data_IF_610009893257
#
_entry.id   IF_610009893257
#
_cell.length_a   1.000
_cell.length_b   1.000
_cell.length_c   1.000
_cell.angle_alpha   90.00
_cell.angle_beta   90.00
_cell.angle_gamma   90.00
#
_symmetry.space_group_name_H-M   'P 1'
#
loop_
_entity.id
_entity.type
_entity.pdbx_description
1 polymer ?
#
# COMPACT_ATOMS: atom_id res chain seq x y z
N UNK A 1 -39.20 -16.29 -69.74
CA UNK A 1 -37.79 -16.03 -69.99
C UNK A 1 -37.97 -15.07 -69.08
N UNK A 2 -38.07 -13.80 -68.20
CA UNK A 2 -38.33 -13.07 -67.52
C UNK A 2 -38.19 -13.44 -66.04
N UNK A 3 -38.73 -14.75 -65.68
CA UNK A 3 -38.48 -14.82 -63.49
C UNK A 3 -37.19 -15.59 -63.89
N UNK A 4 -36.58 -15.83 -64.55
CA UNK A 4 -35.24 -17.09 -64.52
C UNK A 4 -34.19 -15.88 -64.65
N UNK A 5 -34.11 -14.75 -65.26
CA UNK A 5 -33.17 -14.07 -65.22
C UNK A 5 -33.03 -12.96 -63.78
N UNK A 6 -34.43 -12.61 -63.05
CA UNK A 6 -34.26 -12.45 -62.00
C UNK A 6 -33.75 -12.83 -60.89
N UNK A 7 -34.12 -14.02 -60.91
CA UNK A 7 -33.57 -15.32 -59.75
C UNK A 7 -31.96 -15.15 -60.17
N UNK A 8 -31.77 -15.35 -61.55
CA UNK A 8 -29.79 -15.46 -61.73
C UNK A 8 -29.46 -14.07 -61.37
N UNK A 9 -30.20 -12.83 -61.04
CA UNK A 9 -29.34 -11.57 -60.86
C UNK A 9 -29.49 -11.15 -59.24
N UNK A 10 -30.72 -12.02 -58.55
CA UNK A 10 -30.64 -11.89 -56.84
C UNK A 10 -29.58 -12.61 -56.03
N UNK A 11 -29.36 -13.70 -56.85
CA UNK A 11 -28.25 -14.99 -56.78
C UNK A 11 -26.79 -14.19 -56.75
N UNK A 12 -26.62 -13.19 -57.93
CA UNK A 12 -25.05 -13.19 -58.11
C UNK A 12 -25.46 -11.86 -57.13
N UNK A 13 -25.84 -11.55 -56.87
CA UNK A 13 -26.06 -9.86 -56.20
C UNK A 13 -25.83 -10.61 -54.11
N UNK A 14 -26.27 -11.85 -54.46
CA UNK A 14 -26.32 -12.43 -52.30
C UNK A 14 -24.79 -12.78 -52.82
N UNK A 15 -24.00 -13.32 -53.79
CA UNK A 15 -22.71 -14.07 -53.58
C UNK A 15 -21.69 -12.72 -53.22
N UNK A 16 -22.14 -11.68 -53.61
CA UNK A 16 -21.36 -10.53 -53.84
C UNK A 16 -21.09 -10.33 -52.36
N UNK A 17 -22.04 -10.37 -51.40
CA UNK A 17 -21.43 -9.85 -49.98
C UNK A 17 -20.59 -10.88 -49.57
N UNK A 18 -19.06 -10.04 -49.50
CA UNK A 18 -18.66 -10.21 -48.77
C UNK A 18 -18.64 -10.25 -47.36
N UNK A 19 -17.58 -11.38 -46.87
CA UNK A 19 -17.56 -11.03 -44.69
C UNK A 19 -17.42 -9.67 -44.53
N UNK A 20 -17.93 -9.10 -43.63
CA UNK A 20 -17.44 -8.39 -42.96
C UNK A 20 -16.46 -8.90 -41.96
N UNK A 21 -15.08 -8.38 -41.79
CA UNK A 21 -13.71 -8.44 -40.87
C UNK A 21 -14.20 -7.68 -40.09
N UNK A 22 -14.35 -8.03 -39.06
CA UNK A 22 -13.94 -7.16 -37.59
C UNK A 22 -12.69 -6.98 -37.14
N UNK A 23 -11.93 -5.55 -37.11
CA UNK A 23 -10.62 -5.70 -36.77
C UNK A 23 -10.36 -6.57 -36.00
N UNK A 24 -8.91 -6.91 -35.63
CA UNK A 24 -8.69 -7.19 -33.93
C UNK A 24 -8.32 -6.71 -32.93
N UNK A 25 -9.07 -5.47 -32.86
CA UNK A 25 -8.56 -4.69 -31.34
C UNK A 25 -8.90 -5.31 -30.23
N UNK A 26 -8.01 -5.44 -29.42
CA UNK A 26 -8.14 -6.24 -28.08
C UNK A 26 -7.89 -5.09 -27.51
N UNK A 27 -8.65 -4.93 -26.40
CA UNK A 27 -7.90 -4.10 -25.14
C UNK A 27 -7.29 -5.59 -24.36
N UNK A 28 -5.82 -5.43 -23.85
CA UNK A 28 -5.33 -6.30 -23.37
C UNK A 28 -5.54 -5.55 -21.39
N UNK A 29 -5.73 -6.64 -20.89
CA UNK A 29 -5.35 -6.02 -19.14
C UNK A 29 -4.16 -5.64 -19.13
N UNK A 30 -3.78 -4.62 -18.00
CA UNK A 30 -2.63 -4.41 -17.70
C UNK A 30 -3.27 -3.72 -16.54
N UNK A 31 -1.80 -3.79 -15.90
CA UNK A 31 -1.94 -3.07 -14.09
C UNK A 31 -1.22 -1.85 -14.50
N UNK A 32 -1.66 -0.51 -14.01
CA UNK A 32 -0.83 0.57 -13.64
C UNK A 32 0.07 0.64 -11.75
N UNK A 33 0.92 -0.15 -12.38
CA UNK A 33 2.30 0.01 -11.00
C UNK A 33 3.09 1.22 -10.87
N UNK A 34 2.04 2.15 -11.19
CA UNK A 34 2.54 3.72 -10.35
C UNK A 34 2.03 4.86 -10.95
N UNK A 35 2.35 5.76 -10.38
CA UNK A 35 1.18 7.21 -10.66
C UNK A 35 1.38 8.09 -9.50
N UNK A 36 0.98 9.23 -9.54
CA UNK A 36 1.16 10.38 -8.54
C UNK A 36 1.67 11.51 -8.87
N UNK A 37 2.45 12.11 -8.02
CA UNK A 37 3.56 13.31 -8.50
C UNK A 37 3.22 14.65 -7.87
N UNK A 38 3.41 15.62 -8.25
CA UNK A 38 2.95 16.91 -7.04
C UNK A 38 1.84 17.70 -8.38
N UNK A 39 0.84 17.61 -7.71
CA UNK A 39 -0.60 18.44 -7.88
C UNK A 39 -0.11 19.81 -7.58
N UNK A 40 -0.60 21.39 -8.22
CA UNK A 40 -0.84 22.57 -7.50
C UNK A 40 -2.25 22.98 -7.95
N UNK A 41 -2.82 23.89 -7.06
CA UNK A 41 -3.67 24.89 -7.15
C UNK A 41 -4.14 25.84 -6.21
N UNK A 42 -3.40 26.69 -7.10
CA UNK A 42 -3.39 28.23 -6.31
C UNK A 42 -2.20 28.32 -5.36
N UNK A 43 -2.08 28.82 -3.50
CA UNK A 43 -1.35 28.53 -3.12
C UNK A 43 -0.65 27.01 -2.47
N UNK A 44 -1.91 26.21 -2.85
CA UNK A 44 -1.52 24.33 -2.61
C UNK A 44 -0.81 23.89 -3.66
N UNK A 45 -0.21 22.96 -2.76
CA UNK A 45 0.22 21.76 -3.70
C UNK A 45 -0.01 20.58 -2.88
N UNK A 46 -0.23 19.57 -3.97
CA UNK A 46 -0.62 18.30 -2.97
C UNK A 46 0.66 16.98 -3.53
N UNK A 47 1.18 16.72 -3.21
CA UNK A 47 2.37 15.58 -3.57
C UNK A 47 1.90 14.15 -3.42
N UNK A 48 1.84 12.79 -4.25
CA UNK A 48 1.41 11.61 -3.72
C UNK A 48 1.58 10.82 -4.95
N UNK A 49 1.46 9.41 -4.20
CA UNK A 49 2.14 8.26 -5.21
C UNK A 49 0.55 7.44 -5.71
N UNK A 50 0.18 7.11 -6.73
CA UNK A 50 -1.29 6.07 -6.68
C UNK A 50 -0.95 4.54 -6.92
N UNK A 51 -1.12 3.79 -6.35
CA UNK A 51 -0.87 2.08 -6.87
C UNK A 51 0.47 1.84 -6.13
N UNK A 52 0.32 1.17 -5.08
CA UNK A 52 1.87 0.43 -4.78
C UNK A 52 1.00 -1.26 -4.06
N UNK A 53 1.04 -1.84 -5.66
CA UNK A 53 0.66 -3.29 -4.70
C UNK A 53 1.58 -3.78 -4.18
N UNK A 54 3.06 -3.48 -3.83
CA UNK A 54 4.56 -3.69 -3.50
C UNK A 54 4.89 -2.77 -2.44
N UNK A 55 3.78 -2.30 -1.61
CA UNK A 55 3.80 -1.58 0.13
C UNK A 55 4.10 -2.98 0.46
N UNK A 56 5.11 -2.67 1.31
CA UNK A 56 5.56 -4.25 2.17
C UNK A 56 7.49 -4.26 2.24
N UNK A 57 7.94 -4.51 3.27
CA UNK A 57 9.02 -4.97 3.60
C UNK A 57 9.57 -6.18 2.82
N UNK A 58 10.57 -5.22 1.31
CA UNK A 58 11.13 -6.55 0.27
C UNK A 58 12.78 -6.79 0.98
N UNK A 59 12.84 -8.10 1.39
CA UNK A 59 14.43 -7.75 1.77
C UNK A 59 15.22 -8.97 0.61
N UNK A 60 16.60 -8.39 0.50
CA UNK A 60 17.34 -9.08 -0.42
C UNK A 60 18.94 -9.42 0.81
N UNK A 61 19.39 -10.69 0.96
CA UNK A 61 20.77 -10.45 1.25
C UNK A 61 21.01 -10.17 2.83
N UNK A 62 21.64 -9.30 3.39
CA UNK A 62 21.63 -8.37 4.34
C UNK A 62 20.72 -6.93 4.02
N UNK A 63 20.10 -6.80 2.88
CA UNK A 63 19.74 -5.65 2.68
C UNK A 63 18.13 -5.73 2.94
N UNK A 64 17.39 -4.42 3.52
CA UNK A 64 15.95 -4.26 3.67
C UNK A 64 15.08 -3.09 3.04
N UNK A 65 14.51 -3.45 2.22
CA UNK A 65 13.76 -1.92 1.98
C UNK A 65 12.09 -1.85 1.92
N UNK A 66 12.01 -0.77 2.89
CA UNK A 66 10.25 -0.51 3.10
C UNK A 66 9.62 -0.19 2.24
N UNK A 67 9.08 -0.51 1.41
CA UNK A 67 7.99 0.07 0.38
C UNK A 67 6.80 0.42 1.11
N UNK A 68 6.10 1.50 1.05
CA UNK A 68 4.67 1.66 1.14
C UNK A 68 4.66 3.28 1.35
N UNK A 69 3.65 3.76 1.64
CA UNK A 69 2.56 4.87 1.42
C UNK A 69 3.62 5.91 2.04
N UNK A 70 3.47 7.44 1.53
CA UNK A 70 4.43 8.16 2.20
C UNK A 70 4.31 8.10 3.58
N UNK A 71 5.19 7.85 4.59
CA UNK A 71 5.13 7.97 5.62
C UNK A 71 4.81 9.79 6.02
N UNK A 72 3.60 9.42 6.22
CA UNK A 72 3.28 10.98 6.76
C UNK A 72 4.06 11.64 7.85
N UNK A 73 5.03 12.80 7.68
CA UNK A 73 6.21 13.11 8.29
C UNK A 73 4.92 13.67 9.32
N UNK A 74 4.91 13.20 10.41
CA UNK A 74 4.10 13.19 11.37
C UNK A 74 2.84 12.25 11.32
N UNK A 75 2.93 10.79 11.51
CA UNK A 75 1.90 10.00 12.36
C UNK A 75 2.84 10.46 13.74
N UNK A 76 2.50 11.53 14.99
CA UNK A 76 3.17 11.58 15.76
C UNK A 76 4.20 9.90 15.90
N UNK A 77 6.06 10.02 16.26
CA UNK A 77 6.43 9.05 16.59
C UNK A 77 5.42 9.13 18.46
N UNK A 78 4.83 8.19 18.83
CA UNK A 78 4.33 8.15 19.68
C UNK A 78 4.57 6.59 20.41
N UNK A 79 6.03 6.57 21.17
CA UNK A 79 6.82 5.83 21.50
C UNK A 79 6.05 5.06 22.01
N UNK A 80 5.00 4.90 22.99
CA UNK A 80 3.99 4.50 24.01
C UNK A 80 3.26 3.51 23.45
N UNK A 81 3.17 3.77 21.58
CA UNK A 81 2.36 2.76 21.10
C UNK A 81 3.31 1.71 20.59
N UNK A 82 3.17 0.86 21.92
CA UNK A 82 4.94 -0.30 21.70
C UNK A 82 4.13 -1.31 20.71
N UNK A 83 3.24 -1.78 20.49
CA UNK A 83 2.72 -3.12 19.61
C UNK A 83 2.37 -2.56 17.86
N UNK A 84 2.19 -1.37 17.98
CA UNK A 84 1.79 -0.62 16.55
C UNK A 84 0.90 -0.67 15.86
N UNK A 85 -0.33 -0.83 16.80
CA UNK A 85 -1.37 -1.19 16.45
C UNK A 85 -2.47 0.16 16.18
N UNK A 86 -1.60 1.41 16.12
CA UNK A 86 -2.20 2.48 15.96
C UNK A 86 -3.11 3.57 17.03
N UNK A 87 -2.88 2.53 18.52
CA UNK A 87 -3.68 3.26 19.69
C UNK A 87 -2.54 3.52 20.91
N UNK A 88 -2.38 4.26 22.10
CA UNK A 88 -1.88 3.93 22.86
C UNK A 88 -3.05 3.83 24.33
N UNK A 89 -2.78 2.35 24.29
CA UNK A 89 -4.05 1.30 25.25
C UNK A 89 -3.45 0.85 26.59
N UNK A 90 -4.08 -0.13 26.71
CA UNK A 90 -3.69 -0.89 28.13
C UNK A 90 -2.70 -2.21 27.49
N UNK A 91 -2.53 -2.33 26.00
CA UNK A 91 -2.21 -3.41 25.29
C UNK A 91 -0.90 -2.97 25.35
N UNK A 92 -0.24 -2.00 24.93
CA UNK A 92 0.91 -1.45 24.80
C UNK A 92 1.67 -1.33 26.28
N UNK A 93 1.21 -0.98 27.34
CA UNK A 93 1.56 -0.76 28.59
C UNK A 93 2.31 -2.01 28.87
N UNK A 94 1.13 -3.27 28.64
CA UNK A 94 1.30 -4.66 28.93
C UNK A 94 2.19 -5.14 27.96
N UNK A 95 2.27 -4.93 27.18
CA UNK A 95 3.64 -5.57 25.56
C UNK A 95 4.68 -5.00 25.96
N UNK A 96 5.16 -3.43 26.82
CA UNK A 96 6.10 -2.97 27.34
C UNK A 96 6.58 -3.42 28.19
N UNK A 97 5.82 -3.78 29.47
CA UNK A 97 5.96 -4.90 31.14
C UNK A 97 6.38 -5.73 30.69
N UNK A 98 5.75 -6.84 29.69
CA UNK A 98 6.59 -8.09 29.23
C UNK A 98 7.82 -8.42 28.57
N UNK A 99 8.10 -6.80 27.72
CA UNK A 99 9.47 -7.10 26.93
C UNK A 99 10.08 -6.49 28.13
N UNK A 100 9.77 -5.72 29.04
CA UNK A 100 11.11 -5.61 30.61
C UNK A 100 11.54 -6.29 30.99
N UNK A 101 10.37 -7.15 31.50
CA UNK A 101 10.53 -8.07 32.54
C UNK A 101 11.27 -9.60 31.69
N UNK A 102 11.83 -9.20 30.40
CA UNK A 102 12.35 -10.69 29.37
C UNK A 102 11.55 -11.31 29.62
N UNK A 103 10.52 -11.75 29.43
CA UNK A 103 8.82 -11.98 29.06
C UNK A 103 8.77 -12.74 27.43
N UNK A 104 8.64 -11.46 27.00
CA UNK A 104 7.94 -11.30 25.75
C UNK A 104 8.46 -9.88 24.97
N UNK A 105 9.11 -9.42 23.79
CA UNK A 105 9.04 -8.14 22.93
C UNK A 105 8.40 -8.64 21.36
N UNK A 106 7.30 -7.91 21.27
CA UNK A 106 7.37 -7.93 20.12
C UNK A 106 8.26 -7.26 19.02
N UNK A 107 7.91 -8.18 17.96
CA UNK A 107 9.27 -7.97 16.30
C UNK A 107 9.66 -6.74 16.39
N UNK A 108 10.82 -6.42 16.78
CA UNK A 108 11.41 -5.18 16.24
C UNK A 108 11.28 -4.22 17.32
N UNK A 109 10.89 -4.83 18.84
CA UNK A 109 10.88 -4.05 19.50
C UNK A 109 11.72 -4.25 20.64
N UNK A 110 12.13 -3.07 21.58
CA UNK A 110 13.26 -3.32 22.50
C UNK A 110 12.27 -2.85 24.14
N UNK A 111 13.08 -3.15 24.83
CA UNK A 111 12.67 -2.65 26.48
C UNK A 111 13.48 -1.39 26.43
N UNK A 112 14.97 -1.17 25.86
CA UNK A 112 15.32 0.04 26.16
C UNK A 112 15.06 1.38 25.03
N UNK A 113 13.82 1.80 26.18
CA UNK A 113 13.08 2.77 25.07
C UNK A 113 13.84 4.14 25.28
N UNK A 114 14.67 4.60 26.01
CA UNK A 114 15.37 5.84 25.60
C UNK A 114 16.57 5.94 24.46
N UNK A 115 16.95 4.06 24.64
CA UNK A 115 18.31 3.87 23.56
C UNK A 115 19.75 3.90 24.18
N UNK A 116 19.93 4.08 25.38
CA UNK A 116 20.93 4.92 25.73
C UNK A 116 21.57 2.96 26.23
N UNK A 117 21.31 2.01 25.36
CA UNK A 117 22.27 0.65 25.50
C UNK A 117 22.00 -0.28 26.53
N UNK A 118 21.09 0.45 27.46
CA UNK A 118 20.68 -0.73 28.74
C UNK A 118 19.31 -0.76 28.84
N UNK A 119 18.73 -1.48 29.86
CA UNK A 119 17.78 -1.91 29.74
C UNK A 119 17.15 -1.72 31.25
N UNK A 120 16.75 -0.80 31.80
CA UNK A 120 16.98 -0.10 33.32
C UNK A 120 15.72 0.91 33.85
N UNK A 121 15.79 0.96 35.04
CA UNK A 121 14.31 1.95 35.68
C UNK A 121 14.11 2.70 34.33
N UNK A 122 15.38 3.85 34.06
CA UNK A 122 15.11 5.02 33.55
C UNK A 122 14.12 4.61 31.81
N UNK A 123 14.31 3.71 31.40
CA UNK A 123 13.25 3.26 30.50
C UNK A 123 11.92 2.89 30.69
N UNK A 124 11.69 2.61 31.47
CA UNK A 124 10.19 2.12 32.36
C UNK A 124 9.50 3.37 32.61
N UNK A 125 10.44 4.18 33.49
CA UNK A 125 10.32 5.64 33.39
C UNK A 125 9.90 6.53 32.05
N UNK A 126 10.69 6.68 31.28
CA UNK A 126 10.15 7.28 30.13
C UNK A 126 9.03 6.94 29.01
N UNK A 127 9.20 5.76 29.00
CA UNK A 127 7.70 5.01 29.03
C UNK A 127 6.39 5.18 29.34
N UNK A 128 6.61 5.15 30.53
CA UNK A 128 5.24 5.96 31.56
C UNK A 128 4.85 7.26 31.24
N UNK A 129 6.28 7.74 31.19
CA UNK A 129 5.69 9.33 31.07
C UNK A 129 5.32 9.88 29.57
N UNK A 130 5.74 8.54 28.39
CA UNK A 130 4.95 8.84 27.19
C UNK A 130 3.53 7.86 27.10
N UNK A 131 3.23 7.32 28.14
CA UNK A 131 1.93 6.81 27.84
C UNK A 131 0.91 7.50 28.72
N UNK A 132 1.48 8.62 29.54
CA UNK A 132 0.68 9.31 30.14
C UNK A 132 0.30 10.73 29.27
N UNK A 133 1.08 11.09 28.31
CA UNK A 133 1.05 12.02 27.74
C UNK A 133 0.21 11.60 26.32
N UNK A 134 0.56 10.19 25.53
CA UNK A 134 -0.92 9.45 24.62
C UNK A 134 -0.10 9.66 23.48
N UNK A 135 -1.13 10.06 22.18
CA UNK A 135 -0.78 10.31 20.91
C UNK A 135 -1.58 11.40 21.03
#
# INVERSE_FOLDING_TARGET
MTMTTKILGAIAAAALCGTAAAQPFEITWHTIDGGGGRSTGGTFAVTGTIGQWDAGTVTGGVFEIRGGFWDLPGEPTCPADFNGDGFVDFFDFQDFVDCFEGVFCPPGKDADFNLDGFVDFFDFQDFVDAFEIGC
#
